data_IF_448690977052
#
_entry.id   IF_448690977052
#
_cell.length_a   1.000
_cell.length_b   1.000
_cell.length_c   1.000
_cell.angle_alpha   90.00
_cell.angle_beta   90.00
_cell.angle_gamma   90.00
#
_symmetry.space_group_name_H-M   'P 1'
#
loop_
_entity.id
_entity.type
_entity.pdbx_description
1 polymer ?
#
# COMPACT_ATOMS: atom_id res chain seq x y z
N UNK A 1 -18.24 20.93 7.23
CA UNK A 1 -17.58 21.91 7.26
C UNK A 1 -16.05 20.71 7.73
N UNK A 2 -16.58 19.80 8.77
CA UNK A 2 -15.79 18.40 9.33
C UNK A 2 -15.56 17.52 8.35
N UNK A 3 -16.63 17.16 7.98
CA UNK A 3 -16.53 15.95 6.86
C UNK A 3 -15.24 15.88 5.67
N UNK A 4 -15.67 17.33 4.93
CA UNK A 4 -14.70 17.54 4.26
C UNK A 4 -13.03 17.15 4.61
N UNK A 5 -12.59 18.02 5.54
CA UNK A 5 -11.20 18.17 6.52
C UNK A 5 -10.59 16.85 6.66
N UNK A 6 -11.30 15.89 6.87
CA UNK A 6 -11.16 14.10 6.96
C UNK A 6 -11.37 13.74 5.78
N UNK A 7 -11.76 14.28 4.80
CA UNK A 7 -11.94 13.45 3.20
C UNK A 7 -10.34 13.83 2.51
N UNK A 8 -10.18 15.47 2.86
CA UNK A 8 -8.98 15.92 2.39
C UNK A 8 -7.70 14.73 3.05
N UNK A 9 -7.74 15.21 4.15
CA UNK A 9 -6.75 14.21 5.23
C UNK A 9 -6.46 13.00 4.59
N UNK A 10 -8.00 12.17 4.63
CA UNK A 10 -7.32 10.97 3.81
C UNK A 10 -6.86 10.73 2.46
N UNK A 11 -7.27 11.47 1.47
CA UNK A 11 -6.51 11.76 -0.14
C UNK A 11 -5.44 11.82 0.67
N UNK A 12 -4.72 12.76 1.41
CA UNK A 12 -3.38 13.20 1.40
C UNK A 12 -2.20 11.70 1.94
N UNK A 13 -3.41 11.52 3.29
CA UNK A 13 -3.22 9.98 3.54
C UNK A 13 -2.33 8.72 2.51
N UNK A 14 -3.36 8.77 1.49
CA UNK A 14 -3.03 7.87 0.20
C UNK A 14 -2.56 8.58 -0.55
N UNK A 15 -2.15 9.56 -1.17
CA UNK A 15 -0.98 9.84 -1.86
C UNK A 15 0.64 9.83 -1.22
N UNK A 16 0.53 10.00 -0.15
CA UNK A 16 1.80 9.66 1.02
C UNK A 16 2.11 8.38 1.21
N UNK A 17 1.23 7.42 1.23
CA UNK A 17 1.31 6.34 1.66
C UNK A 17 1.81 5.61 -0.10
N UNK A 18 1.01 6.15 -1.10
CA UNK A 18 1.73 5.32 -2.71
C UNK A 18 2.92 6.25 -2.93
N UNK A 19 3.18 6.73 -2.54
CA UNK A 19 4.58 7.42 -2.87
C UNK A 19 5.56 6.91 -2.22
N UNK A 20 5.42 6.63 -0.93
CA UNK A 20 6.27 5.74 0.22
C UNK A 20 6.24 4.73 -0.37
N UNK A 21 5.28 3.64 -0.97
CA UNK A 21 5.31 2.29 -1.64
C UNK A 21 6.37 2.56 -2.75
N UNK A 22 5.69 3.48 -4.04
CA UNK A 22 6.36 3.75 -5.45
C UNK A 22 8.28 4.07 -5.25
N UNK A 23 8.36 4.71 -3.90
CA UNK A 23 10.05 5.07 -3.50
C UNK A 23 10.83 4.41 -2.44
N UNK A 24 10.29 3.92 -1.62
CA UNK A 24 10.91 3.08 -0.30
C UNK A 24 11.04 1.81 -0.55
N UNK A 25 10.28 0.85 -0.80
CA UNK A 25 10.11 -0.38 -1.54
C UNK A 25 10.97 -0.86 -2.36
N UNK A 26 11.69 -0.21 -3.83
CA UNK A 26 13.10 -0.22 -4.69
C UNK A 26 13.89 -0.40 -3.89
N UNK A 27 14.45 0.36 -3.28
CA UNK A 27 15.89 1.07 -2.04
C UNK A 27 15.84 -0.09 -1.08
N UNK A 28 14.67 -0.33 -1.12
CA UNK A 28 14.86 -1.77 0.14
C UNK A 28 15.83 -3.02 -0.68
N UNK A 29 16.11 -3.28 -2.42
CA UNK A 29 16.22 -4.10 -2.92
C UNK A 29 17.95 -3.91 -2.71
N UNK A 30 18.83 -3.00 -2.37
CA UNK A 30 19.78 -2.12 -2.37
C UNK A 30 20.75 -2.71 -1.66
N UNK A 31 20.20 -2.92 -0.35
CA UNK A 31 20.61 -3.32 1.16
C UNK A 31 20.47 -4.42 1.93
N UNK A 32 21.18 -4.96 2.00
CA UNK A 32 21.22 -6.01 3.26
C UNK A 32 20.01 -5.50 4.33
N UNK A 33 19.64 -6.95 4.74
CA UNK A 33 18.40 -7.22 5.78
C UNK A 33 19.07 -7.06 6.85
N UNK A 34 20.20 -7.17 7.57
CA UNK A 34 20.78 -6.66 8.80
C UNK A 34 20.81 -5.00 8.74
N UNK A 35 20.88 -4.30 7.58
CA UNK A 35 21.52 -3.24 7.73
C UNK A 35 20.18 -2.02 8.43
N UNK A 36 20.54 -1.18 9.61
CA UNK A 36 20.04 -0.65 9.95
C UNK A 36 18.96 0.68 8.64
N UNK A 37 19.46 0.32 7.83
CA UNK A 37 18.54 1.31 6.29
C UNK A 37 17.45 0.27 6.09
N UNK A 38 17.84 -1.10 6.10
CA UNK A 38 16.69 -1.31 5.30
C UNK A 38 15.50 -1.89 6.86
N UNK A 39 15.89 -1.96 7.55
CA UNK A 39 14.98 -1.85 8.73
C UNK A 39 14.29 -0.89 8.79
N UNK A 40 14.61 0.56 8.65
CA UNK A 40 14.26 2.32 8.98
C UNK A 40 13.20 2.06 7.28
N UNK A 41 13.79 1.88 6.37
CA UNK A 41 12.84 1.45 5.20
C UNK A 41 11.82 0.71 5.20
N UNK A 42 12.02 -0.75 5.74
CA UNK A 42 10.62 -1.61 5.74
C UNK A 42 9.78 -1.02 6.90
N UNK A 43 9.74 -0.20 7.83
CA UNK A 43 9.42 0.65 9.09
C UNK A 43 8.63 1.29 7.77
N UNK A 44 9.37 2.26 7.42
CA UNK A 44 8.20 3.73 6.39
C UNK A 44 7.65 2.51 5.48
N UNK A 45 7.78 1.39 5.06
CA UNK A 45 7.12 0.86 3.97
C UNK A 45 5.39 0.38 4.88
N UNK A 46 5.45 -0.17 6.07
CA UNK A 46 4.42 -0.46 6.53
C UNK A 46 3.97 1.12 7.04
N UNK A 47 4.43 1.73 7.23
CA UNK A 47 3.70 3.03 7.59
C UNK A 47 3.04 3.34 6.26
N UNK A 48 3.24 3.51 5.40
CA UNK A 48 3.05 3.79 3.86
C UNK A 48 1.95 2.66 4.06
N UNK A 49 1.75 1.59 3.83
CA UNK A 49 0.59 0.52 3.86
C UNK A 49 -0.28 1.18 5.21
N UNK A 50 -0.13 1.38 5.91
CA UNK A 50 -1.28 2.10 7.39
C UNK A 50 -2.06 3.14 6.59
N UNK A 51 -1.18 4.50 5.78
CA UNK A 51 -1.37 5.29 5.56
C UNK A 51 -2.58 5.03 4.21
N UNK A 52 -2.37 4.08 3.06
CA UNK A 52 -2.85 3.59 2.05
C UNK A 52 -4.39 2.95 2.01
N UNK A 53 -4.25 2.19 2.87
CA UNK A 53 -5.16 1.29 3.78
C UNK A 53 -6.27 2.13 4.92
N UNK A 54 -5.42 2.93 5.31
CA UNK A 54 -6.20 3.56 6.28
C UNK A 54 -7.18 4.82 5.86
N UNK A 55 -6.73 5.27 5.09
CA UNK A 55 -7.71 6.24 3.94
C UNK A 55 -9.06 5.57 3.37
N UNK A 56 -8.54 4.13 3.32
CA UNK A 56 -10.01 3.71 3.00
C UNK A 56 -11.11 3.26 3.73
N UNK A 57 -10.55 2.64 5.45
CA UNK A 57 -11.31 2.54 6.03
C UNK A 57 -12.08 3.91 6.69
N UNK A 58 -10.76 4.70 6.75
CA UNK A 58 -11.71 6.12 7.32
C UNK A 58 -12.47 6.73 6.39
N UNK A 59 -12.57 6.33 4.98
CA UNK A 59 -13.77 7.14 4.30
C UNK A 59 -15.01 5.88 3.93
N UNK A 60 -14.47 4.65 4.35
CA UNK A 60 -15.39 3.88 4.09
C UNK A 60 -16.68 4.29 5.47
N UNK A 61 -16.13 3.97 7.01
CA UNK A 61 -16.75 4.66 8.26
C UNK A 61 -17.46 5.96 8.22
N UNK A 62 -16.77 6.97 7.90
CA UNK A 62 -17.37 8.45 7.88
C UNK A 62 -18.57 8.31 6.96
N UNK A 63 -18.57 8.17 5.66
CA UNK A 63 -19.86 7.76 4.44
C UNK A 63 -20.67 6.82 4.33
N UNK A 64 -20.64 6.01 5.76
CA UNK A 64 -21.39 4.77 6.02
C UNK A 64 -21.58 3.62 4.47
N UNK A 65 -20.57 3.80 3.77
CA UNK A 65 -20.38 3.10 2.93
C UNK A 65 -21.15 3.58 1.84
N UNK A 66 -22.06 4.83 1.98
CA UNK A 66 -22.58 5.36 0.61
C UNK A 66 -22.32 4.90 -1.09
N UNK A 67 -23.20 4.56 -2.15
CA UNK A 67 -22.17 4.56 -3.30
C UNK A 67 -21.39 5.10 -3.90
N UNK A 68 -21.29 6.09 -3.49
CA UNK A 68 -20.73 6.97 -4.74
C UNK A 68 -18.99 7.07 -3.68
N UNK A 69 -19.28 6.53 -2.43
CA UNK A 69 -17.78 6.53 -1.54
C UNK A 69 -17.29 4.48 -2.30
N UNK A 70 -18.31 3.96 -2.00
CA UNK A 70 -17.72 2.64 -2.86
C UNK A 70 -16.77 3.28 -4.07
N UNK A 71 -17.76 3.51 -5.02
CA UNK A 71 -16.75 3.89 -6.27
C UNK A 71 -15.67 4.04 -6.00
N UNK A 72 -15.32 4.97 -5.38
CA UNK A 72 -14.02 5.98 -4.72
C UNK A 72 -12.96 5.46 -4.31
N UNK A 73 -13.62 4.34 -3.22
CA UNK A 73 -12.56 3.01 -2.05
C UNK A 73 -12.41 2.06 -3.48
N UNK A 74 -13.15 1.71 -4.33
CA UNK A 74 -12.72 0.53 -5.09
C UNK A 74 -11.38 1.26 -6.01
N UNK A 75 -11.57 2.34 -6.81
CA UNK A 75 -10.42 3.09 -7.56
C UNK A 75 -9.61 2.78 -6.53
N UNK A 76 -9.04 3.40 -5.15
CA UNK A 76 -8.31 3.68 -4.95
C UNK A 76 -7.46 2.82 -4.06
N UNK A 77 -8.58 1.09 -3.55
CA UNK A 77 -7.90 -0.42 -3.89
C UNK A 77 -7.07 -0.40 -4.83
N UNK A 78 -7.65 -0.52 -6.34
CA UNK A 78 -7.17 -0.40 -7.36
C UNK A 78 -5.91 -0.09 -7.96
N UNK A 79 -5.93 1.14 -7.41
CA UNK A 79 -4.01 1.93 -7.24
C UNK A 79 -3.44 1.28 -6.31
N UNK A 80 -3.90 0.73 -5.18
CA UNK A 80 -2.90 0.71 -4.32
C UNK A 80 -2.07 -0.85 -4.74
N UNK A 81 -3.87 -1.70 -5.63
CA UNK A 81 -2.93 -3.37 -5.89
C UNK A 81 -2.25 -3.00 -7.41
N UNK A 82 -2.30 -1.99 -8.55
CA UNK A 82 -1.02 -1.75 -9.00
C UNK A 82 -0.10 -1.83 -8.57
N UNK A 83 0.07 -0.75 -7.49
CA UNK A 83 1.49 -0.46 -7.03
C UNK A 83 2.03 -1.23 -6.09
N UNK A 84 1.08 -2.17 -5.62
CA UNK A 84 2.20 -3.39 -4.94
C UNK A 84 2.19 -4.68 -6.23
N UNK A 85 1.85 -4.51 -6.59
CA UNK A 85 1.81 -5.80 -7.64
C UNK A 85 2.99 -5.67 -8.73
N UNK A 86 3.26 -4.26 -9.19
CA UNK A 86 4.21 -3.52 -9.93
C UNK A 86 5.56 -3.60 -8.78
N UNK A 87 5.65 -3.33 -7.80
CA UNK A 87 6.76 -3.51 -7.05
C UNK A 87 6.88 -4.65 -6.13
N UNK A 88 6.22 -5.78 -6.10
CA UNK A 88 6.26 -7.41 -5.90
C UNK A 88 6.91 -7.94 -7.02
N UNK A 89 6.56 -7.69 -8.31
CA UNK A 89 6.88 -8.38 -9.43
C UNK A 89 8.29 -7.75 -9.63
N UNK A 90 8.79 -6.46 -9.72
CA UNK A 90 10.32 -5.70 -9.69
C UNK A 90 11.28 -5.90 -8.25
N UNK A 91 10.81 -6.38 -7.40
CA UNK A 91 11.56 -7.55 -6.49
C UNK A 91 11.69 -8.34 -6.95
N UNK A 92 10.78 -9.09 -7.14
CA UNK A 92 11.04 -10.67 -7.59
C UNK A 92 11.96 -11.07 -8.86
N UNK A 93 12.10 -10.28 -9.46
CA UNK A 93 12.67 -10.09 -11.21
C UNK A 93 14.62 -9.96 -10.19
N UNK A 94 15.51 -11.06 -10.63
CA UNK A 94 16.64 -11.09 -10.37
C UNK A 94 17.31 -10.07 -10.70
N UNK A 95 18.05 -9.21 -9.97
CA UNK A 95 19.01 -8.06 -10.44
C UNK A 95 20.27 -8.60 -9.67
N UNK A 96 21.30 -8.11 -11.03
CA UNK A 96 22.48 -7.87 -10.25
C UNK A 96 22.82 -6.79 -9.28
N UNK A 97 23.32 -7.26 -7.94
CA UNK A 97 23.69 -6.21 -6.56
C UNK A 97 22.89 -6.69 -5.43
N UNK A 98 21.87 -7.20 -5.72
CA UNK A 98 20.70 -7.63 -4.64
C UNK A 98 20.60 -9.23 -4.15
N UNK A 99 20.75 -8.94 -2.62
CA UNK A 99 20.91 -9.56 -1.65
C UNK A 99 19.46 -10.68 -1.97
N UNK A 100 19.52 -12.10 -2.03
CA UNK A 100 18.50 -13.14 -1.97
C UNK A 100 17.40 -12.87 -0.96
N UNK A 101 17.93 -13.12 -0.01
CA UNK A 101 16.84 -12.61 1.46
C UNK A 101 15.76 -11.58 1.42
N UNK A 102 16.69 -9.97 1.29
CA UNK A 102 15.61 -8.64 1.21
C UNK A 102 14.97 -9.12 -0.10
N UNK A 103 15.05 -9.84 -1.32
CA UNK A 103 14.34 -9.58 -2.00
C UNK A 103 13.13 -10.84 -1.99
N UNK A 104 13.12 -11.56 -1.28
CA UNK A 104 12.43 -12.57 -0.77
C UNK A 104 11.21 -12.24 0.41
N UNK A 105 11.98 -11.28 0.92
CA UNK A 105 11.44 -10.39 2.10
C UNK A 105 10.32 -9.60 1.41
N UNK A 106 10.94 -8.82 0.79
CA UNK A 106 10.11 -7.65 0.20
C UNK A 106 9.17 -7.84 -0.65
N UNK A 107 9.71 -8.52 -1.64
CA UNK A 107 8.69 -9.44 -2.77
C UNK A 107 7.45 -10.04 -1.98
N UNK A 108 7.63 -10.96 -0.95
CA UNK A 108 6.79 -11.88 -0.91
C UNK A 108 5.95 -10.70 0.21
N UNK A 109 6.21 -9.36 1.23
CA UNK A 109 5.67 -8.45 1.63
C UNK A 109 4.89 -7.66 0.56
N UNK A 110 5.31 -7.68 -0.62
CA UNK A 110 4.33 -6.58 -1.68
C UNK A 110 3.17 -7.98 -2.10
N UNK A 111 3.28 -8.92 -2.05
CA UNK A 111 2.59 -9.87 -3.27
C UNK A 111 1.57 -9.70 -1.55
N UNK A 112 1.71 -9.99 -0.64
CA UNK A 112 0.60 -10.50 0.68
C UNK A 112 -0.26 -8.84 0.77
N UNK A 113 0.19 -7.99 0.69
CA UNK A 113 0.11 -6.77 0.16
C UNK A 113 -1.20 -6.05 -1.03
N UNK A 114 -0.73 -7.55 -1.94
CA UNK A 114 -1.67 -7.01 -3.04
C UNK A 114 -2.74 -7.95 -2.78
N UNK A 115 -2.52 -9.22 -2.38
CA UNK A 115 -3.55 -9.64 -1.80
C UNK A 115 -4.37 -9.45 -0.97
N UNK A 116 -4.36 -8.62 -0.14
CA UNK A 116 -5.08 -7.62 0.87
C UNK A 116 -5.65 -6.71 0.03
N UNK A 117 -5.21 -5.92 -0.54
CA UNK A 117 -5.91 -5.15 -1.60
C UNK A 117 -6.75 -5.59 -2.45
N UNK A 118 -6.91 -7.19 -3.35
CA UNK A 118 -8.06 -7.88 -3.70
C UNK A 118 -8.95 -8.52 -2.75
N UNK A 119 -8.56 -8.57 -1.85
CA UNK A 119 -9.67 -9.14 -0.79
C UNK A 119 -10.57 -7.45 -0.43
N UNK A 120 -10.06 -6.96 -0.09
CA UNK A 120 -11.10 -5.95 0.56
C UNK A 120 -11.55 -5.46 -1.00
N UNK A 121 -11.25 -5.51 -2.16
CA UNK A 121 -11.75 -4.86 -3.04
C UNK A 121 -13.41 -5.49 -3.34
N UNK A 122 -12.79 -7.68 -3.34
CA UNK A 122 -14.21 -8.40 -2.81
C UNK A 122 -14.97 -8.28 -1.82
N UNK A 123 -14.54 -7.41 -0.96
CA UNK A 123 -15.19 -7.48 0.06
C UNK A 123 -15.90 -6.09 -0.12
N UNK A 124 -15.88 -4.94 -0.47
CA UNK A 124 -16.42 -3.82 -0.48
C UNK A 124 -17.66 -4.27 -1.48
N UNK A 125 -17.51 -5.56 -2.80
CA UNK A 125 -18.83 -5.67 -3.08
C UNK A 125 -19.89 -6.21 -2.47
N UNK A 126 -19.14 -7.60 -1.58
CA UNK A 126 -19.57 -8.53 -0.61
C UNK A 126 -21.09 -7.66 0.66
N UNK A 127 -20.18 -6.51 0.74
CA UNK A 127 -20.61 -5.74 2.29
C UNK A 127 -21.16 -4.77 1.19
N UNK A 128 -22.87 -5.48 1.62
CA UNK A 128 -24.39 -4.33 1.20
C UNK A 128 -24.40 -2.77 2.17
#
# INVERSE_FOLDING_TARGET
>A
MQSFLWVLISIVAYVGGLIIFARVTPRLLSHSFDEVFFMGGAALDILGALLAFGAIVLTFAMFNGAFPVRVLNFLLLVGILIVTLRTAVYCIRPRVGTTAVSRALTGGYGFFLAAASAFYIVQLFISR
#
